data_IF_923679196488
#
_entry.id   IF_923679196488
#
_cell.length_a   1.000
_cell.length_b   1.000
_cell.length_c   1.000
_cell.angle_alpha   90.00
_cell.angle_beta   90.00
_cell.angle_gamma   90.00
#
_symmetry.space_group_name_H-M   'P 1'
#
loop_
_entity.id
_entity.type
_entity.pdbx_description
1 polymer ?
#
# COMPACT_ATOMS: atom_id res chain seq x y z
N UNK A 1 17.29 -76.97 18.38
CA UNK A 1 17.02 -75.27 18.81
C UNK A 1 17.53 -74.47 17.58
N UNK A 2 16.35 -74.55 16.58
CA UNK A 2 16.99 -73.73 15.13
C UNK A 2 16.74 -72.03 15.89
N UNK A 3 17.41 -71.20 15.66
CA UNK A 3 17.67 -69.63 15.65
C UNK A 3 16.65 -69.05 14.28
N UNK A 4 15.21 -68.86 14.46
CA UNK A 4 14.71 -68.19 13.63
C UNK A 4 15.50 -66.35 13.17
N UNK A 5 16.55 -66.09 12.59
CA UNK A 5 17.04 -64.52 12.49
C UNK A 5 16.22 -64.05 11.55
N UNK A 6 14.83 -62.50 12.07
CA UNK A 6 14.54 -61.82 11.47
C UNK A 6 15.23 -60.69 10.58
N UNK A 7 14.76 -60.93 9.73
CA UNK A 7 15.83 -59.45 8.81
C UNK A 7 14.56 -58.76 8.34
N UNK A 8 14.87 -57.26 9.60
CA UNK A 8 14.17 -56.20 9.16
C UNK A 8 14.67 -55.15 8.26
N UNK A 9 13.78 -55.38 6.43
CA UNK A 9 14.66 -54.31 5.89
C UNK A 9 13.51 -52.86 6.18
N UNK A 10 14.39 -51.89 6.38
CA UNK A 10 14.30 -50.42 6.35
C UNK A 10 14.20 -50.01 5.28
N UNK A 11 12.75 -49.84 4.77
CA UNK A 11 12.43 -49.55 3.33
C UNK A 11 12.54 -48.26 3.52
N UNK A 12 13.69 -47.10 3.80
CA UNK A 12 14.05 -45.69 3.46
C UNK A 12 12.95 -45.03 2.08
N UNK A 13 11.47 -44.46 2.55
CA UNK A 13 10.86 -44.14 1.69
C UNK A 13 11.45 -42.31 1.73
N UNK A 14 12.40 -42.59 0.66
CA UNK A 14 12.85 -41.04 0.13
C UNK A 14 11.98 -40.27 -0.21
N UNK A 15 10.96 -39.72 0.12
CA UNK A 15 9.92 -38.58 -0.81
C UNK A 15 10.79 -37.62 -1.05
N UNK A 16 10.99 -38.06 -2.21
CA UNK A 16 11.67 -36.79 -3.07
C UNK A 16 10.11 -35.53 -3.53
N UNK A 17 10.15 -34.81 -2.56
CA UNK A 17 9.35 -33.87 -2.70
C UNK A 17 9.85 -32.62 -3.99
N UNK A 18 9.49 -33.23 -5.07
CA UNK A 18 9.43 -32.52 -6.03
C UNK A 18 9.10 -30.90 -6.13
N UNK A 19 10.38 -30.21 -6.03
CA UNK A 19 9.93 -28.57 -5.78
C UNK A 19 9.49 -28.00 -7.37
N UNK A 20 8.13 -27.60 -7.06
CA UNK A 20 7.49 -26.91 -8.17
C UNK A 20 8.37 -26.16 -8.74
N UNK A 21 8.10 -25.87 -9.81
CA UNK A 21 9.17 -24.96 -10.98
C UNK A 21 7.71 -23.96 -11.25
N UNK A 22 7.51 -23.17 -10.28
CA UNK A 22 6.59 -21.50 -10.25
C UNK A 22 7.53 -20.88 -11.28
N UNK A 23 8.15 -20.85 -11.73
CA UNK A 23 8.52 -20.16 -12.99
C UNK A 23 8.24 -20.63 -14.25
N UNK A 24 8.18 -21.66 -14.87
CA UNK A 24 8.05 -22.74 -15.77
C UNK A 24 6.51 -22.59 -15.84
N UNK A 25 5.84 -22.74 -14.71
CA UNK A 25 4.60 -22.56 -14.81
C UNK A 25 3.74 -21.32 -15.34
N UNK A 26 4.57 -20.22 -14.80
CA UNK A 26 3.89 -18.76 -15.00
C UNK A 26 4.46 -18.73 -16.67
N UNK A 27 5.41 -18.81 -17.10
CA UNK A 27 6.19 -18.41 -18.11
C UNK A 27 4.97 -19.21 -19.18
N UNK A 28 4.75 -20.07 -18.96
CA UNK A 28 3.17 -21.04 -19.76
C UNK A 28 1.84 -20.78 -19.81
N UNK A 29 1.91 -20.38 -18.96
CA UNK A 29 -0.14 -20.14 -18.57
C UNK A 29 -0.10 -18.03 -19.01
N UNK A 30 0.99 -17.47 -18.42
CA UNK A 30 0.69 -15.79 -18.40
C UNK A 30 0.02 -14.87 -19.14
N UNK A 31 0.52 -15.58 -20.52
CA UNK A 31 -0.16 -14.65 -21.60
C UNK A 31 -1.40 -14.70 -22.07
N UNK A 32 -2.46 -16.01 -21.35
CA UNK A 32 -3.61 -16.06 -21.13
C UNK A 32 -4.45 -15.23 -20.69
N UNK A 33 -3.40 -14.77 -19.79
CA UNK A 33 -4.59 -13.08 -18.73
C UNK A 33 -4.25 -11.96 -19.38
N UNK A 34 -3.55 -11.99 -20.11
CA UNK A 34 -3.53 -10.12 -20.17
C UNK A 34 -4.23 -9.48 -21.65
N UNK A 35 -4.98 -10.42 -21.32
CA UNK A 35 -6.60 -9.45 -22.33
C UNK A 35 -7.91 -9.32 -21.04
N UNK A 36 -7.56 -10.54 -20.43
CA UNK A 36 -8.58 -10.54 -19.10
C UNK A 36 -8.03 -8.80 -18.45
N UNK A 37 -6.45 -8.55 -18.08
CA UNK A 37 -6.27 -7.45 -17.33
C UNK A 37 -6.56 -6.39 -18.25
N UNK A 38 -5.94 -6.50 -19.48
CA UNK A 38 -6.38 -5.45 -20.45
C UNK A 38 -7.83 -5.01 -20.14
N UNK A 39 -8.60 -5.73 -20.44
CA UNK A 39 -10.09 -5.31 -20.06
C UNK A 39 -10.64 -5.22 -19.10
N UNK A 40 -10.25 -5.79 -18.11
CA UNK A 40 -10.40 -4.94 -16.46
C UNK A 40 -9.88 -3.98 -16.28
N UNK A 41 -8.62 -3.38 -16.14
CA UNK A 41 -7.96 -2.12 -16.33
C UNK A 41 -8.54 -0.88 -17.05
N UNK A 42 -9.21 -1.45 -17.92
CA UNK A 42 -10.15 -0.56 -19.00
C UNK A 42 -11.33 -0.04 -18.61
N UNK A 43 -11.55 -0.17 -17.86
CA UNK A 43 -12.95 0.22 -16.84
C UNK A 43 -12.49 1.17 -15.94
N UNK A 44 -13.04 2.52 -15.86
CA UNK A 44 -12.99 3.48 -14.83
C UNK A 44 -13.68 2.78 -13.89
N UNK A 45 -12.94 3.28 -12.35
CA UNK A 45 -13.13 2.67 -11.49
C UNK A 45 -13.04 3.87 -10.23
N UNK A 46 -13.36 4.92 -10.44
CA UNK A 46 -13.01 6.10 -9.46
C UNK A 46 -14.27 5.80 -8.77
N UNK A 47 -14.58 6.06 -7.84
CA UNK A 47 -15.25 5.72 -6.92
C UNK A 47 -16.03 6.94 -6.12
N UNK A 48 -15.89 8.26 -6.47
CA UNK A 48 -16.51 9.18 -6.12
C UNK A 48 -17.51 9.29 -7.49
N UNK A 49 -17.59 8.77 -8.80
CA UNK A 49 -17.77 8.57 -9.61
C UNK A 49 -19.22 7.64 -9.66
N UNK A 50 -20.60 7.63 -9.17
CA UNK A 50 -20.56 6.30 -8.86
C UNK A 50 -21.28 5.40 -10.20
N UNK A 51 -21.61 5.92 -11.27
CA UNK A 51 -21.19 4.88 -12.55
C UNK A 51 -20.35 3.84 -12.74
N UNK A 52 -19.02 4.57 -12.29
CA UNK A 52 -18.18 3.77 -12.92
C UNK A 52 -17.58 2.38 -12.08
N UNK A 53 -18.24 2.03 -11.41
CA UNK A 53 -18.02 0.97 -9.88
C UNK A 53 -18.68 -0.54 -10.45
N UNK A 54 -20.17 0.09 -10.93
CA UNK A 54 -21.20 -1.00 -11.68
C UNK A 54 -20.50 -1.71 -12.44
N UNK A 55 -19.85 -1.42 -13.56
CA UNK A 55 -19.12 -2.16 -14.49
C UNK A 55 -17.79 -2.96 -14.02
N UNK A 56 -17.34 -2.51 -13.09
CA UNK A 56 -16.29 -3.30 -12.61
C UNK A 56 -17.13 -4.76 -11.93
N UNK A 57 -17.79 -4.20 -10.73
CA UNK A 57 -18.38 -5.52 -9.89
C UNK A 57 -19.33 -6.39 -11.25
N UNK A 58 -19.89 -5.97 -12.28
CA UNK A 58 -20.13 -6.97 -13.55
C UNK A 58 -19.17 -7.46 -13.62
N UNK A 59 -17.83 -7.37 -14.39
CA UNK A 59 -16.77 -7.68 -14.82
C UNK A 59 -16.48 -8.94 -13.92
N UNK A 60 -16.63 -8.61 -12.64
CA UNK A 60 -15.59 -9.36 -11.25
C UNK A 60 -16.50 -10.50 -11.36
N UNK A 61 -17.89 -10.29 -10.99
CA UNK A 61 -18.67 -11.29 -11.52
C UNK A 61 -18.60 -12.62 -12.08
N UNK A 62 -18.63 -11.76 -13.16
CA UNK A 62 -18.05 -13.18 -14.28
C UNK A 62 -17.14 -13.48 -14.12
N UNK A 63 -15.51 -13.04 -13.78
CA UNK A 63 -14.67 -13.30 -13.90
C UNK A 63 -14.21 -14.66 -12.43
N UNK A 64 -14.83 -14.56 -11.20
CA UNK A 64 -14.86 -15.33 -10.11
C UNK A 64 -15.99 -16.82 -10.49
N UNK A 65 -17.09 -16.16 -11.31
CA UNK A 65 -18.21 -17.21 -11.07
C UNK A 65 -18.00 -18.30 -12.02
N UNK A 66 -16.97 -17.39 -13.67
CA UNK A 66 -16.74 -18.76 -14.67
C UNK A 66 -14.98 -19.44 -13.98
N UNK A 67 -15.07 -19.41 -12.42
CA UNK A 67 -13.78 -20.14 -11.82
C UNK A 67 -14.49 -20.98 -10.79
N UNK A 68 -15.40 -21.01 -11.03
CA UNK A 68 -16.63 -21.55 -9.72
C UNK A 68 -16.40 -21.28 -8.18
N UNK A 69 -16.93 -19.78 -8.21
CA UNK A 69 -16.62 -18.99 -7.23
C UNK A 69 -18.36 -18.58 -6.61
N UNK A 70 -18.82 -18.76 -5.74
CA UNK A 70 -19.95 -17.99 -5.77
C UNK A 70 -19.84 -16.73 -5.05
N UNK A 71 -20.57 -15.69 -5.69
CA UNK A 71 -20.01 -13.91 -5.94
C UNK A 71 -21.71 -13.51 -4.79
N UNK A 72 -21.07 -12.65 -4.37
CA UNK A 72 -22.37 -11.83 -3.30
C UNK A 72 -21.63 -10.53 -3.65
N UNK A 73 -22.80 -9.64 -3.82
CA UNK A 73 -22.13 -8.24 -3.29
C UNK A 73 -22.93 -7.74 -1.77
N UNK A 74 -22.03 -7.56 -1.20
CA UNK A 74 -22.53 -7.06 0.31
C UNK A 74 -22.94 -5.52 0.62
N UNK A 75 -24.15 -5.45 0.54
CA UNK A 75 -24.58 -3.55 1.03
C UNK A 75 -24.04 -2.55 1.92
N UNK A 76 -23.07 -1.48 1.70
CA UNK A 76 -22.58 -0.95 2.43
C UNK A 76 -23.91 0.22 2.09
N UNK A 77 -23.16 1.40 3.70
CA UNK A 77 -24.65 2.71 3.19
C UNK A 77 -23.48 3.56 1.82
N UNK A 78 -22.58 2.84 0.83
CA UNK A 78 -21.86 3.62 -0.04
C UNK A 78 -22.28 2.59 -1.35
N UNK A 79 -20.45 1.86 -1.94
CA UNK A 79 -20.56 1.31 -2.63
C UNK A 79 -20.91 0.01 -1.98
N UNK A 80 -21.19 -1.21 -3.03
CA UNK A 80 -21.02 -2.18 -2.13
C UNK A 80 -19.81 -3.18 -2.31
N UNK A 81 -19.18 -3.98 -1.05
CA UNK A 81 -18.44 -4.41 -1.48
C UNK A 81 -18.00 -6.07 -2.22
N UNK A 82 -17.82 -6.06 -2.61
CA UNK A 82 -17.69 -7.53 -3.71
C UNK A 82 -17.06 -8.61 -3.17
N UNK A 83 -17.88 -9.99 -2.66
CA UNK A 83 -17.71 -11.42 -1.83
C UNK A 83 -17.92 -12.36 -2.66
N UNK A 84 -16.37 -13.40 -3.04
CA UNK A 84 -16.02 -14.60 -3.70
C UNK A 84 -15.87 -15.53 -2.61
N UNK A 85 -16.63 -16.42 -2.77
CA UNK A 85 -15.82 -17.44 -1.78
C UNK A 85 -16.11 -19.05 -3.02
N UNK A 86 -15.10 -19.99 -2.65
CA UNK A 86 -14.73 -21.39 -3.34
C UNK A 86 -14.52 -22.46 -2.16
N UNK A 87 -15.19 -23.24 -2.00
CA UNK A 87 -14.94 -24.31 -1.01
C UNK A 87 -13.45 -24.72 -1.58
N UNK A 88 -12.32 -25.55 -0.81
CA UNK A 88 -11.51 -26.63 -1.65
C UNK A 88 -12.48 -27.94 -1.67
N UNK A 89 -11.78 -28.71 -2.53
CA UNK A 89 -12.38 -29.88 -3.24
C UNK A 89 -11.39 -31.26 -2.20
N UNK A 90 -10.33 -30.54 -2.09
CA UNK A 90 -9.35 -31.85 -1.14
C UNK A 90 -9.99 -32.16 0.09
N UNK A 91 -10.55 -33.31 -0.34
CA UNK A 91 -11.12 -33.79 0.92
C UNK A 91 -9.58 -34.56 2.56
N UNK A 92 -9.80 -33.91 2.73
CA UNK A 92 -8.78 -34.32 4.02
C UNK A 92 -9.55 -34.55 4.97
N UNK A 93 -9.19 -35.84 6.08
CA UNK A 93 -9.79 -35.74 7.25
C UNK A 93 -10.07 -35.00 8.10
N UNK A 94 -9.82 -33.50 7.79
CA UNK A 94 -10.04 -32.68 9.04
C UNK A 94 -10.27 -31.50 8.51
N UNK A 95 -10.67 -30.35 9.74
CA UNK A 95 -11.24 -29.14 9.11
C UNK A 95 -10.82 -28.28 8.48
N UNK A 96 -10.86 -28.05 7.09
CA UNK A 96 -9.73 -27.24 5.92
C UNK A 96 -9.81 -25.73 6.55
N UNK A 97 -9.06 -24.93 6.89
CA UNK A 97 -8.55 -23.52 6.79
C UNK A 97 -8.85 -23.14 5.88
N UNK A 98 -9.93 -21.92 6.19
CA UNK A 98 -10.02 -20.62 5.41
C UNK A 98 -8.99 -19.81 5.40
N UNK A 99 -8.81 -18.73 4.00
CA UNK A 99 -7.87 -18.01 3.50
C UNK A 99 -8.43 -17.01 3.29
N UNK A 100 -8.75 -15.87 3.53
CA UNK A 100 -9.12 -14.53 2.91
C UNK A 100 -8.74 -13.71 2.42
N UNK A 101 -8.54 -13.21 1.08
CA UNK A 101 -8.08 -12.44 0.62
C UNK A 101 -8.45 -10.97 0.85
N UNK A 102 -7.87 -9.89 0.73
CA UNK A 102 -8.31 -8.55 0.45
C UNK A 102 -7.91 -8.21 -0.11
N UNK A 103 -8.65 -7.09 -1.17
CA UNK A 103 -8.01 -5.90 -2.48
C UNK A 103 -9.12 -4.99 -2.61
N UNK A 104 -8.70 -4.14 -3.19
CA UNK A 104 -9.61 -3.27 -4.01
C UNK A 104 -9.61 -2.84 -5.69
N UNK A 105 -10.87 -2.72 -6.33
CA UNK A 105 -11.18 -2.10 -7.51
C UNK A 105 -11.49 -0.96 -7.79
N UNK A 106 -11.91 -0.12 -6.65
CA UNK A 106 -11.74 1.35 -7.23
C UNK A 106 -10.14 1.62 -7.21
N UNK A 107 -10.11 3.10 -8.22
CA UNK A 107 -8.78 3.69 -8.27
C UNK A 107 -9.00 5.70 -8.07
N UNK A 108 -7.68 6.01 -7.75
CA UNK A 108 -7.44 7.22 -7.90
C UNK A 108 -8.50 7.91 -8.44
N UNK A 109 -8.47 9.81 -8.57
CA UNK A 109 -9.14 10.64 -9.23
C UNK A 109 -7.86 10.49 -10.73
N UNK A 110 -8.24 10.83 -11.99
CA UNK A 110 -7.09 10.87 -12.52
C UNK A 110 -7.29 12.69 -13.69
N UNK A 111 -6.06 12.74 -13.87
CA UNK A 111 -5.79 14.33 -14.65
C UNK A 111 -5.24 13.85 -15.53
N UNK A 112 -6.11 13.83 -17.04
CA UNK A 112 -5.92 13.08 -18.02
C UNK A 112 -4.76 13.73 -19.08
N UNK A 113 -4.50 15.08 -18.76
CA UNK A 113 -3.84 15.83 -19.29
C UNK A 113 -2.36 15.75 -18.86
N UNK A 114 -2.09 14.84 -17.24
CA UNK A 114 -0.91 14.57 -17.04
C UNK A 114 -0.54 13.03 -17.44
N UNK A 115 -1.04 12.49 -18.43
CA UNK A 115 -1.07 11.23 -18.77
C UNK A 115 0.04 11.29 -20.15
N UNK A 116 0.97 10.58 -20.06
CA UNK A 116 1.50 10.73 -21.90
C UNK A 116 1.28 9.16 -21.83
N UNK A 117 -0.06 9.04 -22.09
CA UNK A 117 -1.03 7.99 -23.44
C UNK A 117 -2.39 8.83 -23.78
N UNK A 118 -3.08 8.23 -24.65
CA UNK A 118 -4.11 8.10 -24.85
C UNK A 118 -5.32 8.77 -23.74
N UNK A 119 -5.36 7.86 -22.81
CA UNK A 119 -6.37 8.24 -21.48
C UNK A 119 -5.16 7.11 -20.69
N UNK A 120 -5.73 7.49 -19.48
CA UNK A 120 -5.48 6.98 -18.21
C UNK A 120 -6.28 5.28 -18.15
N UNK A 121 -7.35 5.29 -18.91
CA UNK A 121 -8.09 4.26 -18.84
C UNK A 121 -8.05 2.76 -20.08
N UNK A 122 -7.17 3.58 -20.85
CA UNK A 122 -6.41 3.09 -22.06
C UNK A 122 -4.78 2.00 -21.75
N UNK A 123 -4.68 0.56 -21.35
CA UNK A 123 -3.77 0.49 -21.03
C UNK A 123 -2.53 0.55 -22.52
N UNK A 124 -1.44 0.90 -21.68
CA UNK A 124 -0.34 0.96 -22.65
C UNK A 124 0.78 0.03 -22.43
N UNK A 125 1.49 -1.44 -22.60
CA UNK A 125 2.69 -1.56 -22.55
C UNK A 125 3.62 -1.26 -23.03
N UNK A 126 4.88 -1.18 -21.67
CA UNK A 126 5.93 -0.03 -23.02
C UNK A 126 7.06 -0.94 -22.13
N UNK A 127 8.43 -0.60 -22.98
CA UNK A 127 9.76 -1.05 -22.69
C UNK A 127 10.65 0.04 -22.31
N UNK A 128 11.66 0.06 -21.82
CA UNK A 128 13.29 1.17 -21.82
C UNK A 128 13.38 1.35 -22.74
N UNK A 129 14.24 2.67 -23.29
CA UNK A 129 14.98 2.66 -24.51
C UNK A 129 15.86 2.53 -23.98
N UNK A 130 17.29 3.00 -25.25
CA UNK A 130 18.70 2.70 -24.61
C UNK A 130 18.70 3.96 -23.74
N UNK A 131 18.27 4.95 -23.84
CA UNK A 131 18.31 6.11 -23.13
C UNK A 131 17.34 6.04 -21.31
N UNK A 132 17.34 5.13 -21.47
CA UNK A 132 16.06 4.83 -20.27
C UNK A 132 14.88 5.44 -19.97
N UNK A 133 14.49 5.54 -21.14
CA UNK A 133 12.75 6.64 -21.62
C UNK A 133 11.97 5.73 -21.98
N UNK A 134 10.32 5.82 -21.62
CA UNK A 134 9.57 4.75 -21.79
C UNK A 134 9.34 5.04 -23.09
N UNK A 135 9.01 4.13 -23.87
CA UNK A 135 8.10 4.02 -25.48
C UNK A 135 7.19 2.75 -25.25
N UNK A 136 6.24 3.18 -26.16
CA UNK A 136 4.79 2.26 -26.33
C UNK A 136 6.03 0.91 -27.09
N UNK A 137 5.17 -0.30 -27.06
CA UNK A 137 5.45 -1.10 -28.06
C UNK A 137 3.84 -1.80 -28.43
N UNK A 138 3.81 -2.56 -28.96
CA UNK A 138 2.91 -3.43 -29.23
C UNK A 138 2.03 -4.17 -28.53
N UNK A 139 1.04 -4.17 -28.21
CA UNK A 139 0.47 -5.37 -27.06
C UNK A 139 0.51 -6.74 -27.43
N UNK A 140 0.39 -7.17 -28.59
CA UNK A 140 0.60 -8.64 -29.44
C UNK A 140 1.89 -9.40 -28.74
N UNK A 141 2.98 -8.34 -28.26
CA UNK A 141 4.17 -9.03 -28.07
C UNK A 141 4.11 -9.93 -26.71
N UNK A 142 3.28 -9.41 -25.80
CA UNK A 142 2.79 -10.32 -24.83
C UNK A 142 2.29 -11.97 -25.25
N UNK A 143 1.90 -11.97 -26.29
CA UNK A 143 1.18 -13.41 -27.09
C UNK A 143 2.66 -14.08 -27.36
N UNK A 144 3.96 -13.27 -27.79
CA UNK A 144 5.47 -14.31 -28.11
C UNK A 144 5.97 -14.60 -26.86
N UNK A 145 6.01 -13.91 -25.90
CA UNK A 145 6.61 -13.71 -24.48
C UNK A 145 6.52 -12.56 -23.94
N UNK A 146 6.99 -12.33 -22.85
CA UNK A 146 7.43 -10.78 -22.03
C UNK A 146 8.64 -11.04 -21.37
N UNK A 147 9.06 -9.42 -21.55
CA UNK A 147 10.64 -9.71 -20.89
C UNK A 147 10.22 -8.76 -18.98
N UNK A 148 10.51 -9.10 -18.19
CA UNK A 148 10.38 -8.36 -17.27
C UNK A 148 10.63 -7.28 -17.14
N UNK A 149 10.89 -6.37 -17.77
CA UNK A 149 11.48 -4.91 -18.05
C UNK A 149 10.65 -4.23 -18.31
N UNK A 150 9.70 -5.14 -18.82
CA UNK A 150 8.15 -4.22 -19.32
C UNK A 150 7.22 -3.58 -18.16
N UNK A 151 6.57 -2.50 -18.81
CA UNK A 151 5.61 -2.74 -17.41
C UNK A 151 4.46 -2.20 -18.59
N UNK A 152 3.00 -2.24 -18.52
CA UNK A 152 1.95 -2.01 -18.16
C UNK A 152 1.41 -0.61 -17.47
N UNK A 153 1.03 0.50 -18.32
CA UNK A 153 1.24 1.73 -17.81
C UNK A 153 -0.67 2.12 -18.28
N UNK A 154 -1.47 2.14 -16.97
CA UNK A 154 -3.07 2.25 -16.62
C UNK A 154 -3.26 3.07 -15.39
N UNK A 155 -4.49 3.39 -14.86
CA UNK A 155 -4.74 3.73 -13.66
C UNK A 155 -5.28 2.40 -13.43
N UNK A 156 -4.83 2.03 -11.81
CA UNK A 156 -5.55 0.93 -10.97
C UNK A 156 -5.04 -0.41 -11.80
N UNK A 157 -3.85 -0.45 -12.53
CA UNK A 157 -2.70 -1.69 -13.17
C UNK A 157 -1.94 -2.12 -12.17
N UNK A 158 -1.86 -1.61 -11.10
CA UNK A 158 -1.06 -1.64 -10.23
C UNK A 158 -1.41 -1.48 -8.65
N UNK A 159 -2.30 -0.44 -8.62
CA UNK A 159 -3.20 -0.60 -7.03
C UNK A 159 -4.94 -0.22 -7.54
N UNK A 160 -5.58 -1.45 -7.38
CA UNK A 160 -5.00 -2.66 -6.84
C UNK A 160 -5.84 -3.91 -7.99
N UNK A 161 -6.14 -3.39 -9.01
CA UNK A 161 -6.79 -4.56 -10.01
C UNK A 161 -5.50 -5.48 -10.92
N UNK A 162 -4.44 -5.15 -10.90
CA UNK A 162 -3.38 -6.63 -11.04
C UNK A 162 -3.44 -7.20 -10.48
N UNK A 163 -3.19 -6.92 -8.66
CA UNK A 163 -3.70 -7.96 -8.03
C UNK A 163 -4.41 -8.54 -7.64
N UNK A 164 -5.69 -8.14 -8.26
CA UNK A 164 -6.48 -8.99 -8.42
C UNK A 164 -6.63 -10.00 -9.48
N UNK A 165 -6.41 -9.77 -10.49
CA UNK A 165 -6.16 -10.90 -11.98
C UNK A 165 -4.80 -11.75 -11.50
N UNK A 166 -3.74 -11.41 -10.58
CA UNK A 166 -2.64 -12.08 -9.99
C UNK A 166 -3.18 -13.42 -9.24
N UNK A 167 -3.86 -12.83 -8.47
CA UNK A 167 -4.74 -13.87 -7.74
C UNK A 167 -4.99 -14.89 -8.91
N UNK A 168 -6.04 -14.23 -9.25
CA UNK A 168 -7.20 -15.59 -10.43
C UNK A 168 -6.26 -15.74 -11.14
N UNK A 169 -5.16 -15.53 -11.70
CA UNK A 169 -4.07 -16.41 -12.85
C UNK A 169 -3.15 -17.45 -11.84
N UNK A 170 -3.33 -17.18 -10.63
CA UNK A 170 -2.48 -18.18 -9.96
C UNK A 170 -3.14 -18.83 -9.61
N UNK A 171 -4.49 -18.88 -8.83
CA UNK A 171 -5.52 -19.99 -8.48
C UNK A 171 -6.22 -20.79 -9.52
N UNK A 172 -6.02 -20.25 -10.96
CA UNK A 172 -6.24 -21.29 -12.68
C UNK A 172 -5.24 -22.04 -12.86
N UNK A 173 -4.01 -21.63 -12.70
CA UNK A 173 -1.97 -22.20 -12.85
C UNK A 173 -2.21 -23.66 -11.83
N UNK A 174 -2.32 -23.27 -10.61
CA UNK A 174 -2.70 -24.26 -9.43
C UNK A 174 -4.02 -25.16 -9.72
N UNK A 175 -4.91 -24.89 -10.45
CA UNK A 175 -6.03 -25.91 -10.89
C UNK A 175 -5.63 -26.63 -12.06
N UNK A 176 -4.90 -25.84 -13.58
CA UNK A 176 -4.33 -26.69 -14.47
C UNK A 176 -3.40 -27.39 -13.95
N UNK A 177 -2.41 -27.49 -13.45
CA UNK A 177 -1.34 -27.75 -12.67
C UNK A 177 -1.49 -28.84 -11.58
N UNK A 178 -2.64 -29.00 -11.38
CA UNK A 178 -3.57 -30.56 -9.92
C UNK A 178 -2.90 -30.09 -9.33
N UNK A 179 -2.31 -28.87 -8.26
CA UNK A 179 -1.85 -28.38 -7.40
C UNK A 179 -2.54 -28.19 -6.38
N UNK A 180 -2.85 -28.98 -5.55
CA UNK A 180 -4.31 -28.43 -4.42
C UNK A 180 -3.85 -27.82 -4.05
N UNK A 181 -4.97 -27.09 -3.66
CA UNK A 181 -5.83 -26.02 -2.59
C UNK A 181 -6.05 -26.47 -1.22
N UNK A 182 -4.95 -26.75 -0.17
CA UNK A 182 -5.87 -27.22 1.06
C UNK A 182 -6.38 -26.19 2.16
N UNK A 183 -6.82 -25.42 1.50
CA UNK A 183 -7.78 -24.41 1.95
C UNK A 183 -8.99 -24.18 1.46
N UNK A 184 -10.43 -23.28 2.05
CA UNK A 184 -11.58 -22.30 1.23
C UNK A 184 -10.97 -20.98 0.85
N UNK A 185 -10.99 -20.74 0.29
CA UNK A 185 -10.63 -19.42 -0.42
C UNK A 185 -11.84 -18.53 -0.31
N UNK A 186 -12.15 -17.19 0.44
CA UNK A 186 -12.40 -16.17 0.42
C UNK A 186 -11.97 -14.87 -0.08
N UNK A 187 -12.50 -13.89 -0.72
CA UNK A 187 -12.23 -12.77 -1.87
C UNK A 187 -12.93 -11.41 -1.37
N UNK A 188 -12.90 -10.58 -0.57
CA UNK A 188 -13.25 -9.49 -0.46
C UNK A 188 -12.84 -8.57 -1.19
N UNK A 189 -13.16 -7.70 -2.23
CA UNK A 189 -12.67 -6.60 -3.26
C UNK A 189 -13.62 -5.14 -2.79
N UNK A 190 -12.95 -4.45 -2.24
CA UNK A 190 -13.65 -3.07 -1.36
C UNK A 190 -13.71 -1.89 -2.90
N UNK A 191 -14.81 -1.66 -3.22
CA UNK A 191 -15.30 -0.15 -3.89
C UNK A 191 -14.84 0.95 -3.46
N UNK A 192 -14.35 1.40 -2.16
CA UNK A 192 -14.39 2.78 -1.81
C UNK A 192 -12.66 3.05 -1.08
N UNK A 193 -12.04 2.15 -1.04
CA UNK A 193 -10.34 2.12 -0.47
C UNK A 193 -9.79 3.46 -0.68
N UNK A 194 -9.70 3.67 -1.98
CA UNK A 194 -9.15 5.12 -2.81
C UNK A 194 -9.48 6.33 -2.05
N UNK A 195 -11.26 5.80 -1.81
CA UNK A 195 -11.77 7.17 -0.61
C UNK A 195 -11.51 6.94 0.75
N UNK A 196 -10.78 5.97 1.23
CA UNK A 196 -10.49 6.15 2.81
C UNK A 196 -11.66 4.94 3.30
N UNK A 197 -11.94 4.23 2.55
CA UNK A 197 -12.94 3.23 2.63
C UNK A 197 -14.26 3.03 4.11
N UNK A 198 -14.65 4.41 3.22
CA UNK A 198 -15.66 4.87 4.46
C UNK A 198 -16.70 3.81 5.59
N UNK A 199 -17.19 3.20 4.62
CA UNK A 199 -18.48 1.61 5.12
C UNK A 199 -17.58 0.76 5.20
N UNK A 200 -16.46 0.29 4.95
CA UNK A 200 -16.21 -1.07 5.09
C UNK A 200 -15.65 -1.70 6.94
N UNK A 201 -15.83 -0.88 7.73
CA UNK A 201 -15.78 -1.05 9.08
C UNK A 201 -16.80 -1.88 9.96
N UNK A 202 -18.00 -0.70 9.09
CA UNK A 202 -19.32 -1.36 9.31
C UNK A 202 -19.83 -2.59 8.36
N UNK A 203 -19.17 -2.35 7.76
CA UNK A 203 -19.60 -3.60 6.61
C UNK A 203 -19.30 -5.13 7.21
N UNK A 204 -17.70 -5.04 7.86
CA UNK A 204 -17.13 -5.90 8.25
C UNK A 204 -17.62 -6.47 9.67
N UNK A 205 -18.65 -5.49 10.42
CA UNK A 205 -19.02 -6.14 11.42
C UNK A 205 -20.70 -6.38 11.34
N UNK A 206 -21.24 -5.78 10.06
CA UNK A 206 -22.61 -6.57 9.93
C UNK A 206 -22.40 -7.51 9.05
N UNK A 207 -21.14 -8.07 8.28
CA UNK A 207 -21.24 -9.76 7.55
C UNK A 207 -20.07 -10.43 8.32
N UNK A 208 -19.96 -9.58 9.85
CA UNK A 208 -18.77 -10.79 10.15
C UNK A 208 -19.09 -12.56 9.99
N UNK A 209 -20.23 -12.58 9.90
CA UNK A 209 -20.48 -15.09 9.93
C UNK A 209 -19.50 -14.99 8.26
N UNK A 210 -20.02 -14.18 7.71
CA UNK A 210 -19.41 -14.57 6.18
C UNK A 210 -18.07 -14.30 5.86
N UNK A 211 -17.66 -13.92 6.53
CA UNK A 211 -15.91 -13.02 6.92
C UNK A 211 -15.48 -13.59 8.03
N UNK A 212 -15.96 -14.42 8.44
CA UNK A 212 -14.93 -15.96 9.06
C UNK A 212 -13.48 -16.73 7.99
N UNK A 213 -12.86 -15.97 9.03
CA UNK A 213 -11.17 -16.83 8.12
C UNK A 213 -10.23 -17.17 9.28
N UNK A 214 -9.73 -18.00 9.04
CA UNK A 214 -7.88 -18.33 10.11
C UNK A 214 -6.99 -17.31 9.24
N UNK A 215 -6.70 -16.44 7.75
CA UNK A 215 -6.00 -15.92 7.84
C UNK A 215 -6.59 -14.70 7.58
N UNK A 216 -6.33 -13.71 6.74
CA UNK A 216 -6.43 -12.85 6.31
C UNK A 216 -5.07 -12.18 5.40
N UNK A 217 -5.21 -12.40 4.18
CA UNK A 217 -4.21 -11.93 3.12
C UNK A 217 -4.46 -10.92 2.78
N UNK A 218 -4.09 -8.90 2.60
CA UNK A 218 -4.05 -8.18 2.21
C UNK A 218 -3.13 -8.35 0.90
N UNK A 219 -3.59 -7.70 -0.15
CA UNK A 219 -2.76 -8.03 -1.33
C UNK A 219 -2.58 -6.62 -1.87
N UNK A 220 -2.85 -5.56 -1.19
CA UNK A 220 -2.10 -4.06 -1.49
C UNK A 220 -1.23 -3.51 -1.30
N UNK A 221 -0.30 -4.05 -1.14
CA UNK A 221 1.30 -3.46 -0.88
C UNK A 221 1.60 -3.53 -2.33
N UNK A 222 3.21 -2.28 -1.71
CA UNK A 222 4.18 -1.99 -3.01
C UNK A 222 5.19 -3.46 -3.14
N UNK A 223 5.63 -3.41 -3.80
CA UNK A 223 6.91 -4.32 -4.29
C UNK A 223 8.13 -3.67 -3.89
N UNK A 224 8.54 -4.46 -2.80
CA UNK A 224 10.43 -4.12 -2.84
C UNK A 224 11.40 -3.62 -4.27
N UNK A 225 11.74 -2.58 -3.70
CA UNK A 225 12.55 -2.43 -5.07
C UNK A 225 14.26 -3.43 -5.35
N UNK A 226 13.64 -4.44 -4.83
CA UNK A 226 14.57 -5.46 -5.22
C UNK A 226 14.10 -6.53 -6.40
N UNK A 227 12.68 -5.97 -6.21
CA UNK A 227 11.75 -7.13 -7.39
C UNK A 227 11.46 -8.37 -6.13
N UNK A 228 11.58 -8.92 -5.29
CA UNK A 228 11.69 -10.22 -4.78
C UNK A 228 10.14 -10.46 -4.19
N UNK A 229 9.97 -11.13 -4.05
CA UNK A 229 8.09 -11.28 -3.05
C UNK A 229 8.71 -11.19 -1.79
N UNK A 230 7.56 -9.81 -1.37
CA UNK A 230 7.62 -9.36 -0.35
C UNK A 230 6.38 -9.67 0.51
N UNK A 231 6.47 -9.92 1.60
CA UNK A 231 5.67 -9.92 3.12
C UNK A 231 5.99 -9.04 4.15
N UNK A 232 4.66 -8.70 4.22
CA UNK A 232 4.83 -7.31 5.55
C UNK A 232 3.95 -7.87 6.19
N UNK A 233 4.13 -7.33 7.64
CA UNK A 233 3.31 -8.42 9.01
C UNK A 233 2.88 -7.19 9.63
N UNK A 234 2.86 -6.20 9.18
CA UNK A 234 2.29 -4.64 9.46
C UNK A 234 2.52 -3.71 9.27
N UNK A 235 1.70 -2.47 9.24
CA UNK A 235 2.14 -1.46 8.89
C UNK A 235 1.45 -0.52 9.96
N UNK A 236 2.77 0.73 9.60
CA UNK A 236 2.77 1.67 10.87
C UNK A 236 0.99 2.71 10.32
N UNK A 237 0.39 2.86 11.78
CA UNK A 237 -0.77 3.68 12.50
C UNK A 237 -0.51 5.18 11.31
N UNK A 238 -1.52 5.72 11.26
CA UNK A 238 -1.19 7.27 10.78
C UNK A 238 -2.31 8.11 12.00
N UNK A 239 -1.49 9.34 12.09
CA UNK A 239 -2.27 10.43 12.43
C UNK A 239 -2.36 11.39 11.85
N UNK A 240 -3.08 13.04 11.76
CA UNK A 240 -2.72 13.90 11.02
C UNK A 240 -3.07 15.18 11.97
N UNK A 241 -2.22 16.40 12.29
CA UNK A 241 -2.51 17.43 12.94
C UNK A 241 -2.45 18.64 11.94
N UNK A 242 -3.42 19.32 11.98
CA UNK A 242 -2.84 21.31 11.97
C UNK A 242 -2.59 21.69 12.91
N UNK A 243 -1.16 22.52 12.72
CA UNK A 243 -0.83 23.93 13.42
C UNK A 243 -1.15 24.87 12.79
N UNK A 244 -1.80 26.15 13.56
CA UNK A 244 -1.86 26.87 13.20
C UNK A 244 -1.21 28.04 14.20
N UNK A 245 -0.28 29.12 13.28
CA UNK A 245 -0.12 29.88 14.50
C UNK A 245 -0.66 31.61 14.15
N UNK A 246 -0.71 32.28 15.12
CA UNK A 246 -1.67 33.39 14.44
C UNK A 246 -0.53 34.55 14.88
N UNK A 247 -0.88 35.84 13.82
CA UNK A 247 0.10 36.92 13.88
C UNK A 247 -1.22 38.25 14.17
N UNK A 248 -1.33 39.04 14.06
CA UNK A 248 -2.22 40.58 14.05
C UNK A 248 -3.28 39.88 13.87
N UNK A 249 -5.03 40.91 13.99
CA UNK A 249 -6.01 40.79 13.90
C UNK A 249 -6.23 40.47 12.35
N UNK A 250 -5.36 40.87 11.71
CA UNK A 250 -5.47 41.12 10.21
C UNK A 250 -4.38 41.27 9.93
N UNK A 251 -3.94 41.33 7.89
CA UNK A 251 -2.24 41.23 7.80
C UNK A 251 -2.51 43.03 7.53
N UNK A 252 -0.57 43.36 8.34
CA UNK A 252 -0.53 44.52 8.52
C UNK A 252 0.70 44.73 7.70
N UNK A 253 0.38 46.23 7.21
CA UNK A 253 1.99 46.69 6.22
C UNK A 253 3.36 46.03 7.01
N UNK A 254 4.21 45.66 6.33
CA UNK A 254 5.43 45.22 6.81
C UNK A 254 6.64 46.70 7.24
N UNK A 255 6.02 47.53 6.11
CA UNK A 255 7.35 49.19 6.71
C UNK A 255 6.82 49.39 7.80
N UNK A 256 5.52 49.62 8.35
CA UNK A 256 4.64 50.01 9.25
C UNK A 256 5.25 49.53 10.78
N UNK A 257 4.97 48.25 10.70
CA UNK A 257 5.10 47.25 11.92
C UNK A 257 6.33 45.86 11.76
N UNK A 258 7.18 46.42 10.87
CA UNK A 258 8.12 45.34 10.90
C UNK A 258 8.81 45.59 12.15
N UNK A 259 9.37 44.64 12.97
CA UNK A 259 10.45 44.26 13.88
C UNK A 259 9.53 45.04 15.17
N UNK A 260 8.12 44.63 15.04
CA UNK A 260 7.04 45.31 16.41
C UNK A 260 6.58 44.32 16.88
N UNK A 261 5.39 44.19 15.39
CA UNK A 261 4.26 43.08 15.38
C UNK A 261 5.07 41.56 14.82
N UNK A 262 4.74 40.68 16.29
CA UNK A 262 5.25 39.16 15.52
C UNK A 262 4.86 38.43 14.29
N UNK A 263 5.20 38.32 13.65
CA UNK A 263 5.40 37.54 12.15
C UNK A 263 4.49 35.98 12.82
N UNK A 264 3.59 35.31 12.13
CA UNK A 264 3.19 34.08 12.39
C UNK A 264 4.00 33.08 11.35
N UNK A 265 4.39 33.21 10.36
CA UNK A 265 5.29 32.51 9.43
C UNK A 265 7.04 32.08 10.55
N UNK A 266 7.42 33.48 10.90
CA UNK A 266 8.47 33.03 11.44
C UNK A 266 8.65 32.60 12.49
N UNK A 267 7.28 32.48 13.77
CA UNK A 267 6.93 31.50 14.81
C UNK A 267 6.53 30.22 14.13
N UNK A 268 5.81 30.09 12.97
CA UNK A 268 5.52 28.39 12.48
C UNK A 268 6.76 27.55 12.17
N UNK A 269 7.78 28.37 11.43
CA UNK A 269 9.35 27.94 10.80
C UNK A 269 9.55 27.31 12.63
N UNK A 270 9.80 28.44 13.13
CA UNK A 270 10.61 28.10 15.08
C UNK A 270 10.03 26.72 15.32
N UNK A 271 8.25 26.43 15.38
CA UNK A 271 7.91 25.60 15.99
C UNK A 271 8.33 24.31 15.60
N UNK A 272 8.34 24.27 13.97
CA UNK A 272 8.81 22.82 13.26
C UNK A 272 9.63 22.91 13.46
N UNK A 273 11.19 23.96 13.46
CA UNK A 273 12.47 23.47 13.38
C UNK A 273 13.02 22.78 14.79
N UNK A 274 11.94 23.01 16.05
CA UNK A 274 12.28 22.48 17.55
C UNK A 274 11.51 21.03 17.57
N UNK A 275 10.71 20.85 16.60
CA UNK A 275 9.95 18.88 16.78
C UNK A 275 10.94 18.09 16.26
N UNK A 276 12.46 18.67 15.33
CA UNK A 276 13.44 17.66 14.89
C UNK A 276 14.42 18.26 15.04
N UNK A 277 15.96 17.39 15.73
CA UNK A 277 16.82 17.73 15.59
C UNK A 277 17.72 17.96 13.98
N UNK A 278 18.73 18.10 13.56
CA UNK A 278 19.87 17.98 12.41
C UNK A 278 19.65 16.62 11.83
N UNK A 279 19.68 15.88 12.61
CA UNK A 279 19.77 14.49 12.34
C UNK A 279 18.47 13.69 11.81
N UNK A 280 17.19 14.79 11.93
CA UNK A 280 15.93 14.54 11.90
C UNK A 280 14.93 13.89 12.48
N UNK A 281 15.81 13.35 14.01
CA UNK A 281 14.96 12.75 14.99
C UNK A 281 13.99 13.57 15.75
N UNK A 282 13.09 12.94 16.11
CA UNK A 282 11.88 13.95 16.92
C UNK A 282 12.46 14.14 18.14
N UNK A 283 12.44 15.93 18.17
CA UNK A 283 12.81 16.21 19.82
C UNK A 283 12.05 15.95 20.44
N UNK A 284 10.50 15.82 20.86
CA UNK A 284 9.14 16.32 21.38
C UNK A 284 9.41 14.96 22.65
N UNK A 285 9.44 15.33 23.93
CA UNK A 285 9.50 14.49 25.03
C UNK A 285 8.66 13.37 24.69
N UNK A 286 8.98 11.95 24.85
CA UNK A 286 8.32 10.84 25.28
C UNK A 286 7.91 10.29 23.91
N UNK A 287 8.39 10.74 22.66
CA UNK A 287 8.09 10.51 21.08
C UNK A 287 8.47 9.01 21.13
N UNK A 288 9.51 8.69 21.45
CA UNK A 288 10.25 7.30 21.28
C UNK A 288 10.04 6.29 22.36
N UNK A 289 8.90 6.90 23.66
CA UNK A 289 9.04 5.96 24.62
C UNK A 289 8.19 4.67 24.34
N UNK A 290 8.83 3.60 25.32
CA UNK A 290 8.45 2.28 24.77
C UNK A 290 9.23 1.59 23.32
N UNK A 291 9.59 1.94 22.87
CA UNK A 291 10.14 1.77 21.55
C UNK A 291 11.12 0.51 21.93
N UNK A 292 11.00 -0.96 22.04
CA UNK A 292 12.33 -1.59 21.99
C UNK A 292 12.55 -2.70 20.55
N UNK A 293 13.40 -2.52 20.03
CA UNK A 293 14.10 -3.29 18.89
C UNK A 293 14.54 -4.61 19.01
N UNK A 294 14.42 -5.74 19.01
CA UNK A 294 15.53 -6.58 19.79
C UNK A 294 16.39 -6.46 19.21
N UNK A 295 17.63 -8.05 19.69
CA UNK A 295 18.65 -8.52 18.47
C UNK A 295 18.04 -9.07 17.47
N UNK A 296 17.01 -9.94 17.27
CA UNK A 296 16.26 -10.86 16.48
C UNK A 296 15.78 -9.97 15.61
N UNK A 297 14.75 -8.83 15.94
CA UNK A 297 13.96 -8.12 15.26
C UNK A 297 15.43 -7.66 14.25
N UNK A 298 16.14 -6.66 14.80
CA UNK A 298 17.75 -6.09 14.14
C UNK A 298 17.91 -7.52 12.73
N UNK A 299 18.34 -8.53 13.52
CA UNK A 299 18.26 -9.46 12.31
C UNK A 299 17.92 -9.99 10.96
N UNK A 300 16.25 -9.53 11.17
CA UNK A 300 15.46 -10.12 10.35
C UNK A 300 15.28 -8.82 9.61
N UNK A 301 15.57 -7.41 9.95
CA UNK A 301 15.32 -6.31 9.43
C UNK A 301 16.48 -6.33 8.56
N UNK A 302 17.59 -6.62 8.79
CA UNK A 302 19.05 -6.53 8.32
C UNK A 302 19.05 -7.39 7.27
N UNK A 303 18.51 -8.59 6.97
CA UNK A 303 18.11 -9.69 5.93
C UNK A 303 17.51 -9.10 4.64
N UNK A 304 16.05 -8.20 5.04
CA UNK A 304 15.74 -7.48 4.22
C UNK A 304 16.94 -6.86 2.93
N UNK A 305 16.49 -6.71 1.40
CA UNK A 305 18.35 -6.79 0.51
C UNK A 305 18.02 -5.52 0.09
N UNK A 306 17.72 -4.74 1.20
CA UNK A 306 18.04 -2.64 0.83
C UNK A 306 19.13 -2.47 0.25
N UNK A 307 19.24 -1.98 -1.10
CA UNK A 307 20.28 -0.89 -1.75
C UNK A 307 19.87 0.28 -1.11
N UNK A 308 21.07 1.00 0.10
CA UNK A 308 21.41 2.90 0.09
C UNK A 308 21.12 3.70 -1.09
N UNK A 309 22.51 2.95 -1.83
CA UNK A 309 22.53 3.50 -2.94
C UNK A 309 21.55 4.05 -4.18
N UNK A 310 20.77 2.82 -4.13
CA UNK A 310 19.49 2.80 -5.62
C UNK A 310 18.49 3.80 -4.82
N UNK A 311 18.23 3.71 -3.39
CA UNK A 311 17.54 4.73 -2.61
C UNK A 311 17.43 5.54 -2.93
N UNK A 312 18.76 6.14 -2.67
CA UNK A 312 19.49 7.61 -2.84
C UNK A 312 19.43 7.82 -4.49
N UNK A 313 19.53 7.26 -5.42
CA UNK A 313 19.77 7.49 -6.68
C UNK A 313 18.50 7.82 -7.02
N UNK A 314 17.70 6.71 -7.02
CA UNK A 314 15.72 6.95 -7.47
C UNK A 314 15.02 8.27 -6.73
N UNK A 315 15.43 8.50 -5.52
CA UNK A 315 14.73 9.85 -4.85
C UNK A 315 15.65 10.66 -5.09
N UNK A 316 16.84 10.64 -5.67
CA UNK A 316 17.77 12.59 -5.64
C UNK A 316 17.74 12.85 -4.28
N UNK A 317 18.22 12.27 -3.53
CA UNK A 317 18.98 12.93 -2.06
C UNK A 317 20.29 12.45 -1.59
N UNK A 318 21.06 13.10 -1.19
CA UNK A 318 22.27 13.00 -0.72
C UNK A 318 22.66 12.00 0.55
N UNK A 319 21.96 13.20 1.42
CA UNK A 319 22.13 12.24 3.04
C UNK A 319 21.01 11.73 3.78
N UNK A 320 20.89 10.87 4.26
CA UNK A 320 19.20 10.68 4.56
C UNK A 320 19.12 11.22 6.21
N UNK A 321 18.27 11.06 6.99
CA UNK A 321 17.92 11.06 8.38
C UNK A 321 18.63 9.89 9.13
N UNK A 322 18.90 10.19 10.54
CA UNK A 322 19.69 9.45 10.81
C UNK A 322 19.08 8.88 12.29
N UNK A 323 17.75 8.44 11.98
CA UNK A 323 16.36 8.31 12.80
C UNK A 323 17.40 6.51 13.82
N UNK A 324 17.81 5.71 13.02
CA UNK A 324 18.13 4.38 12.92
C UNK A 324 19.18 3.84 12.46
N UNK A 325 19.94 2.52 12.09
CA UNK A 325 21.09 2.56 11.66
C UNK A 325 20.74 2.45 10.19
N UNK A 326 19.59 2.00 9.94
CA UNK A 326 19.44 1.29 8.86
C UNK A 326 18.20 1.63 8.01
N UNK A 327 17.90 1.75 6.68
CA UNK A 327 16.26 1.96 6.45
C UNK A 327 15.00 1.05 6.86
N UNK A 328 15.09 0.19 7.02
CA UNK A 328 14.31 -1.28 7.41
C UNK A 328 14.23 -0.70 9.40
N UNK A 329 15.15 -0.66 10.06
CA UNK A 329 15.09 0.08 11.08
C UNK A 329 14.60 1.09 11.17
N UNK A 330 14.52 2.21 10.33
CA UNK A 330 13.93 3.77 10.87
C UNK A 330 12.18 3.39 10.45
N UNK A 331 12.30 2.15 10.19
CA UNK A 331 10.36 2.30 9.67
C UNK A 331 10.06 1.46 10.73
N UNK A 332 11.12 1.20 11.84
CA UNK A 332 10.39 0.72 13.20
C UNK A 332 10.01 1.78 14.13
N UNK A 333 10.33 3.11 13.90
CA UNK A 333 10.00 4.22 14.62
C UNK A 333 8.55 5.47 14.09
N UNK A 334 8.30 6.09 15.26
CA UNK A 334 7.33 6.72 14.86
C UNK A 334 7.74 7.92 13.88
N UNK A 335 7.10 8.52 13.11
CA UNK A 335 7.31 9.68 11.89
C UNK A 335 6.90 10.41 11.93
N UNK A 336 7.35 11.94 12.18
CA UNK A 336 6.68 12.83 11.94
C UNK A 336 7.44 13.89 10.79
N UNK A 337 6.18 14.21 9.75
CA UNK A 337 6.46 14.78 8.22
C UNK A 337 5.34 15.74 8.52
N UNK A 338 6.08 17.02 7.95
CA UNK A 338 5.03 18.18 6.95
C UNK A 338 4.83 17.98 5.89
N UNK A 339 3.66 17.77 5.96
CA UNK A 339 3.21 17.38 4.58
C UNK A 339 2.25 18.72 3.56
N UNK A 340 2.26 19.64 4.17
CA UNK A 340 2.15 21.15 3.78
C UNK A 340 1.96 22.14 4.76
N UNK A 341 2.54 23.40 4.49
CA UNK A 341 3.01 24.65 4.95
C UNK A 341 2.15 26.22 3.90
N UNK A 342 1.50 26.85 4.36
CA UNK A 342 1.09 27.79 4.02
C UNK A 342 1.16 29.35 4.59
N UNK A 343 1.34 30.20 4.28
CA UNK A 343 1.41 31.81 4.76
C UNK A 343 1.37 32.61 3.47
N UNK A 344 0.73 33.32 3.57
CA UNK A 344 0.58 34.74 2.59
C UNK A 344 0.79 33.75 1.23
N UNK A 345 1.17 34.79 0.24
CA UNK A 345 0.93 34.61 -1.00
C UNK A 345 2.37 34.96 -1.43
N UNK A 346 3.05 33.92 -2.83
CA UNK A 346 4.15 34.69 -3.06
C UNK A 346 4.28 34.27 -4.62
N UNK A 347 4.94 34.83 -5.21
CA UNK A 347 5.52 35.24 -6.72
C UNK A 347 4.93 36.72 -6.91
N UNK A 348 4.10 36.63 -8.07
CA UNK A 348 3.24 37.96 -8.00
C UNK A 348 2.06 38.20 -7.58
N UNK A 349 1.51 37.58 -7.32
CA UNK A 349 1.06 38.19 -5.73
C UNK A 349 1.38 38.46 -4.32
N UNK A 350 2.29 38.21 -4.26
CA UNK A 350 3.31 38.75 -2.99
C UNK A 350 2.82 40.10 -2.66
N UNK A 351 2.97 40.13 -1.05
CA UNK A 351 2.27 41.60 -0.96
C UNK A 351 3.20 42.24 0.38
N UNK A 352 3.73 43.59 0.89
CA UNK A 352 4.69 43.78 1.96
C UNK A 352 3.57 43.68 3.10
N UNK A 353 3.35 42.40 3.30
CA UNK A 353 2.55 42.05 4.63
C UNK A 353 3.50 41.78 6.05
N UNK A 354 2.78 41.76 6.89
CA UNK A 354 2.66 40.68 8.42
C UNK A 354 1.70 40.01 8.27
N UNK A 355 1.49 38.76 7.82
CA UNK A 355 0.62 37.86 7.83
C UNK A 355 0.06 37.99 9.46
N UNK A 356 -1.63 37.43 8.81
CA UNK A 356 -2.47 37.42 10.42
C UNK A 356 -2.70 36.06 11.00
N UNK A 357 -1.70 34.94 9.98
CA UNK A 357 -1.44 33.46 10.23
C UNK A 357 -1.14 32.77 9.38
N UNK A 358 -0.10 31.69 10.03
CA UNK A 358 0.43 30.57 9.05
C UNK A 358 -0.06 29.22 9.68
N UNK A 359 0.16 28.53 8.62
CA UNK A 359 -0.72 26.96 8.64
C UNK A 359 0.13 26.05 8.66
N UNK A 360 0.39 24.78 9.29
CA UNK A 360 1.14 23.67 8.84
C UNK A 360 0.20 22.11 9.24
N UNK A 361 0.47 21.43 7.71
CA UNK A 361 -0.28 20.06 8.02
C UNK A 361 1.06 19.06 8.47
N UNK A 362 0.52 18.08 9.37
CA UNK A 362 1.61 17.12 9.91
C UNK A 362 1.19 16.04 9.52
N UNK A 363 1.52 15.00 9.07
CA UNK A 363 1.21 13.57 9.65
C UNK A 363 2.52 13.42 10.32
N UNK A 364 1.48 12.19 11.04
CA UNK A 364 2.46 11.23 12.21
C UNK A 364 2.34 9.69 11.61
N UNK A 365 3.48 8.88 11.54
CA UNK A 365 3.37 7.85 11.38
C UNK A 365 3.61 7.12 12.68
N UNK A 366 2.83 6.32 12.74
CA UNK A 366 2.60 5.57 14.40
C UNK A 366 3.14 3.92 14.56
N UNK A 367 3.66 3.73 15.71
CA UNK A 367 4.03 2.54 15.76
C UNK A 367 3.11 1.48 17.19
N UNK A 368 3.03 0.41 17.43
CA UNK A 368 2.15 -0.05 18.27
C UNK A 368 2.55 0.88 19.77
N UNK A 369 3.55 1.16 20.49
CA UNK A 369 4.52 1.65 21.36
C UNK A 369 3.77 3.02 21.14
N UNK A 370 3.48 3.84 20.32
CA UNK A 370 3.06 4.99 20.59
C UNK A 370 1.82 5.38 21.26
N UNK A 371 1.75 6.23 22.16
CA UNK A 371 0.50 6.52 23.30
C UNK A 371 -0.19 7.56 22.47
N UNK A 372 -1.09 7.72 22.16
CA UNK A 372 -2.11 8.84 22.00
C UNK A 372 -1.87 9.79 22.74
N UNK A 373 -1.68 9.73 24.23
CA UNK A 373 -1.44 10.66 25.04
C UNK A 373 -0.08 10.90 24.72
N UNK A 374 0.86 10.49 25.38
CA UNK A 374 2.29 10.91 25.58
C UNK A 374 3.11 11.68 24.29
N UNK A 375 2.07 12.03 23.13
CA UNK A 375 2.84 12.88 22.63
C UNK A 375 1.96 14.11 22.30
N UNK A 376 0.90 14.41 22.65
CA UNK A 376 -0.01 15.35 22.67
C UNK A 376 -0.18 16.01 23.99
N UNK A 377 0.54 15.93 24.89
CA UNK A 377 0.19 16.76 26.42
C UNK A 377 0.91 18.27 25.32
N UNK A 378 0.65 18.93 24.42
CA UNK A 378 0.49 20.32 24.54
C UNK A 378 0.69 21.04 25.28
N UNK A 379 1.36 21.89 26.21
CA UNK A 379 1.08 22.35 27.11
C UNK A 379 0.89 23.67 25.77
N UNK A 380 -0.50 24.50 26.34
CA UNK A 380 -0.91 26.00 25.78
C UNK A 380 0.53 26.78 26.45
N UNK A 381 1.47 26.67 25.48
CA UNK A 381 2.32 27.80 25.22
C UNK A 381 1.81 29.28 24.66
N UNK A 382 1.39 30.45 25.70
CA UNK A 382 1.11 31.55 25.26
C UNK A 382 0.08 32.05 24.59
N UNK A 383 -1.45 31.40 24.47
CA UNK A 383 -2.60 32.19 24.26
C UNK A 383 -2.33 33.47 25.30
N UNK A 384 -1.90 34.55 24.83
CA UNK A 384 -2.79 35.65 25.22
C UNK A 384 -3.77 35.92 25.20
N UNK A 385 -5.20 35.73 26.45
CA UNK A 385 -6.30 36.55 26.64
C UNK A 385 -6.58 37.59 25.55
N UNK A 386 -6.87 37.60 24.63
CA UNK A 386 -7.95 39.30 24.37
C UNK A 386 -8.92 38.98 25.13
#
# INVERSE_FOLDING_TARGET
>A
MKKLILYFVFISFNGFTQSIDLEGIVQKHIKNYYTELYDFVSLPSNAHIKPQIRPNLDWLKIAFEKRGYATQELATGGHPVFLAERKSTNVSTGQLKTLLFYMHFDGQPVEPEKWQQESPYKPVLKKKNVNGQWEAIDWSNLQTGYDPEWRIFARAVSDDKGPILMLLAALDMMQIEKIGTPYNVKVILDSEEEIGAPHLAEMVKTHKDKLTSDFLMVMDGGRHLSNEPTLTYGCRGIATITLTTYGPKTPQHSGHYGNYVPNPALRMAQLLASMKDEDGRVTIAGYYDGIKIDENARKILAAVPDNPEEIRRKLVFTTPDKVAENYQESLQYPSLNIRGLVCANIGEKANTIIPDEAVAEIDLRLVPESSPVAGFRWRRVGCYPY
#
